data_IF_792748280464
#
_entry.id   IF_792748280464
#
_cell.length_a   1.000
_cell.length_b   1.000
_cell.length_c   1.000
_cell.angle_alpha   90.00
_cell.angle_beta   90.00
_cell.angle_gamma   90.00
#
_symmetry.space_group_name_H-M   'P 1'
#
loop_
_entity.id
_entity.type
_entity.pdbx_description
1 polymer ?
#
# COMPACT_ATOMS: atom_id res chain seq x y z
N UNK A 1 -18.74 -11.92 -14.01
CA UNK A 1 -18.20 -12.52 -13.12
C UNK A 1 -16.89 -12.10 -13.91
N UNK A 2 -15.66 -12.18 -13.22
CA UNK A 2 -14.42 -12.60 -13.76
C UNK A 2 -14.10 -13.62 -13.92
N UNK A 3 -13.19 -13.98 -15.58
CA UNK A 3 -13.24 -15.17 -15.67
C UNK A 3 -11.82 -15.80 -14.97
N UNK A 4 -12.04 -15.96 -13.87
CA UNK A 4 -11.02 -16.79 -12.84
C UNK A 4 -10.16 -18.17 -13.89
N UNK A 5 -10.54 -18.39 -14.41
CA UNK A 5 -9.89 -19.82 -15.00
C UNK A 5 -8.62 -19.67 -15.72
N UNK A 6 -7.77 -18.21 -15.86
CA UNK A 6 -6.42 -18.27 -16.52
C UNK A 6 -5.50 -17.90 -14.95
N UNK A 7 -6.35 -17.39 -14.05
CA UNK A 7 -5.40 -17.40 -12.80
C UNK A 7 -5.60 -18.15 -12.22
N UNK A 8 -6.24 -19.25 -12.38
CA UNK A 8 -6.34 -20.93 -11.79
C UNK A 8 -5.17 -21.57 -12.59
N UNK A 9 -4.68 -22.03 -13.83
CA UNK A 9 -3.74 -21.91 -14.68
C UNK A 9 -2.78 -21.53 -14.44
N UNK A 10 -2.46 -20.22 -14.53
CA UNK A 10 -1.19 -19.76 -13.77
C UNK A 10 -0.80 -20.02 -12.51
N UNK A 11 -1.92 -20.04 -11.63
CA UNK A 11 -1.30 -20.47 -10.15
C UNK A 11 -0.46 -21.86 -10.18
N UNK A 12 -1.34 -22.90 -10.82
CA UNK A 12 -0.94 -24.38 -10.79
C UNK A 12 0.34 -24.06 -11.39
N UNK A 13 1.03 -23.69 -12.59
CA UNK A 13 2.25 -23.97 -13.09
C UNK A 13 3.25 -23.20 -12.15
N UNK A 14 3.05 -22.41 -10.95
CA UNK A 14 3.27 -21.61 -10.18
C UNK A 14 3.83 -22.70 -8.85
N UNK A 15 2.64 -23.26 -8.48
CA UNK A 15 2.62 -24.39 -7.20
C UNK A 15 4.10 -25.22 -7.24
N UNK A 16 4.52 -25.60 -8.16
CA UNK A 16 5.89 -26.57 -7.70
C UNK A 16 6.99 -25.42 -6.92
N UNK A 17 7.37 -24.02 -7.60
CA UNK A 17 7.90 -23.23 -7.59
C UNK A 17 7.75 -22.91 -5.87
N UNK A 18 6.27 -22.83 -5.50
CA UNK A 18 5.89 -22.49 -4.42
C UNK A 18 6.08 -23.32 -3.12
N UNK A 19 6.07 -24.58 -3.59
CA UNK A 19 6.31 -25.72 -2.11
C UNK A 19 7.99 -25.76 -1.82
N UNK A 20 8.56 -25.20 -3.23
CA UNK A 20 9.95 -25.25 -2.78
C UNK A 20 10.74 -24.13 -2.25
N UNK A 21 10.86 -22.87 -2.24
CA UNK A 21 10.57 -21.93 -2.09
C UNK A 21 10.33 -21.29 -1.10
N UNK A 22 8.55 -21.78 -0.54
CA UNK A 22 7.71 -21.38 0.21
C UNK A 22 8.27 -21.42 1.62
N UNK A 23 9.02 -22.48 2.04
CA UNK A 23 10.24 -22.17 3.38
C UNK A 23 11.24 -21.74 3.64
N UNK A 24 11.76 -21.11 2.55
CA UNK A 24 12.40 -19.81 2.49
C UNK A 24 12.16 -18.97 2.51
N UNK A 25 10.82 -18.47 2.04
CA UNK A 25 10.17 -17.18 1.91
C UNK A 25 9.69 -17.05 4.19
N UNK A 26 9.34 -18.18 4.21
CA UNK A 26 8.27 -18.38 5.28
C UNK A 26 9.81 -17.96 6.60
N UNK A 27 11.01 -17.96 6.59
CA UNK A 27 11.92 -17.93 7.40
C UNK A 27 12.07 -15.91 6.84
N UNK A 28 11.53 -14.85 5.72
CA UNK A 28 11.66 -13.74 5.60
C UNK A 28 10.62 -12.95 6.71
N UNK A 29 9.44 -13.40 6.68
CA UNK A 29 8.35 -12.85 7.07
C UNK A 29 8.40 -12.09 7.93
N UNK A 30 9.68 -12.66 8.93
CA UNK A 30 9.50 -11.56 10.16
C UNK A 30 10.67 -10.29 10.07
N UNK A 31 11.82 -10.73 8.73
CA UNK A 31 12.29 -9.75 8.55
C UNK A 31 11.64 -8.46 7.79
N UNK A 32 10.49 -9.06 6.88
CA UNK A 32 9.45 -8.15 6.07
C UNK A 32 8.37 -7.53 6.99
N UNK A 33 7.89 -8.06 8.11
CA UNK A 33 7.16 -7.57 9.13
C UNK A 33 8.44 -6.47 9.92
N UNK A 34 9.24 -6.54 10.38
CA UNK A 34 10.29 -5.87 11.13
C UNK A 34 11.09 -5.05 10.06
N UNK A 35 10.81 -4.17 8.69
CA UNK A 35 11.86 -4.34 8.00
C UNK A 35 12.47 -2.53 8.47
N UNK A 36 11.92 -1.94 9.17
CA UNK A 36 12.58 -0.77 9.80
C UNK A 36 13.88 -1.39 10.78
N UNK A 37 13.74 -2.57 11.12
CA UNK A 37 15.45 -2.49 11.93
C UNK A 37 16.16 -3.40 10.87
N UNK A 38 15.91 -3.10 9.72
CA UNK A 38 16.86 -3.78 8.83
C UNK A 38 16.89 -2.58 7.37
N UNK A 39 18.48 -2.44 6.95
CA UNK A 39 18.72 -1.28 5.43
C UNK A 39 17.36 -1.44 4.98
N UNK A 40 16.53 -0.75 4.21
CA UNK A 40 15.09 -0.43 3.77
C UNK A 40 15.51 -1.29 2.06
N UNK A 41 16.36 -0.84 2.16
CA UNK A 41 17.21 -0.80 0.11
C UNK A 41 17.30 -2.12 0.19
N UNK A 42 17.84 -3.19 1.60
CA UNK A 42 17.92 -4.61 1.01
C UNK A 42 17.30 -5.55 1.22
N UNK A 43 16.01 -5.21 2.24
CA UNK A 43 14.59 -5.44 2.30
C UNK A 43 13.81 -5.94 0.89
N UNK A 44 13.91 -4.08 0.41
CA UNK A 44 13.18 -3.84 -0.79
C UNK A 44 13.83 -5.09 -1.62
N UNK A 45 14.97 -5.60 -1.89
CA UNK A 45 15.63 -6.35 -2.86
C UNK A 45 15.26 -7.67 -3.13
N UNK A 46 15.41 -7.88 -1.28
CA UNK A 46 14.65 -9.26 -0.92
C UNK A 46 13.97 -9.69 -1.28
N UNK A 47 12.58 -8.51 -0.65
CA UNK A 47 11.09 -8.75 -1.28
C UNK A 47 10.70 -8.76 -3.17
N UNK A 48 11.43 -7.79 -3.52
CA UNK A 48 11.46 -8.13 -5.12
C UNK A 48 11.85 -9.49 -5.64
N UNK A 49 12.88 -9.80 -5.06
CA UNK A 49 13.49 -11.32 -5.35
C UNK A 49 12.34 -12.33 -4.88
N UNK A 50 12.03 -12.13 -3.92
CA UNK A 50 11.06 -13.06 -3.69
C UNK A 50 9.78 -13.56 -4.44
N UNK A 51 9.35 -11.91 -4.79
CA UNK A 51 8.30 -12.05 -5.81
C UNK A 51 8.61 -12.24 -6.88
N UNK A 52 9.80 -12.26 -7.56
CA UNK A 52 10.54 -12.46 -8.92
C UNK A 52 10.71 -14.14 -8.82
N UNK A 53 10.78 -14.81 -7.56
CA UNK A 53 10.43 -16.20 -7.60
C UNK A 53 9.01 -16.84 -7.89
N UNK A 54 8.14 -16.50 -7.03
CA UNK A 54 6.50 -17.02 -6.74
C UNK A 54 6.32 -16.64 -8.05
N UNK A 55 6.25 -15.87 -8.88
CA UNK A 55 5.61 -15.43 -10.11
C UNK A 55 6.23 -15.92 -10.98
N UNK A 56 6.92 -16.96 -10.96
CA UNK A 56 7.91 -17.63 -12.12
C UNK A 56 7.30 -19.11 -12.19
N UNK A 57 7.21 -19.71 -13.54
CA UNK A 57 7.34 -21.28 -13.64
C UNK A 57 8.50 -22.08 -13.32
N UNK A 58 8.60 -23.13 -12.25
CA UNK A 58 9.35 -23.97 -11.88
C UNK A 58 10.67 -24.55 -13.51
N UNK A 59 11.83 -23.58 -13.38
CA UNK A 59 13.12 -23.79 -14.09
C UNK A 59 14.48 -23.75 -13.24
N UNK A 60 15.27 -24.21 -13.79
CA UNK A 60 16.75 -23.91 -13.05
C UNK A 60 16.95 -22.97 -13.01
N UNK A 61 17.03 -21.36 -13.81
CA UNK A 61 16.68 -19.90 -13.57
C UNK A 61 15.77 -20.25 -11.91
N UNK A 62 14.54 -20.38 -11.77
CA UNK A 62 14.04 -20.12 -10.32
C UNK A 62 14.93 -20.63 -9.04
N UNK A 63 15.84 -22.18 -9.59
CA UNK A 63 16.06 -22.79 -8.42
C UNK A 63 17.77 -21.91 -7.81
N UNK A 64 18.04 -21.21 -9.06
CA UNK A 64 19.32 -20.57 -8.51
C UNK A 64 18.57 -19.02 -8.35
N UNK A 65 17.94 -18.75 -8.56
CA UNK A 65 16.99 -17.35 -7.96
C UNK A 65 16.54 -17.81 -6.11
N UNK A 66 16.16 -18.70 -6.32
CA UNK A 66 16.10 -19.22 -4.87
C UNK A 66 17.18 -19.18 -3.87
N UNK A 67 18.41 -20.01 -4.24
CA UNK A 67 19.61 -19.91 -3.98
C UNK A 67 19.96 -18.50 -3.58
N UNK A 68 20.16 -17.54 -4.62
CA UNK A 68 20.48 -15.99 -4.12
C UNK A 68 19.66 -15.41 -3.31
N UNK A 69 18.13 -15.83 -3.01
CA UNK A 69 17.18 -15.08 -1.87
C UNK A 69 18.00 -15.81 -0.64
N UNK A 70 18.42 -17.02 -0.36
CA UNK A 70 18.96 -17.55 1.05
C UNK A 70 20.25 -16.87 0.95
N UNK A 71 21.32 -17.09 0.08
CA UNK A 71 22.20 -16.16 0.44
C UNK A 71 22.35 -14.38 0.78
N UNK A 72 21.06 -13.96 0.12
CA UNK A 72 20.97 -12.33 0.72
C UNK A 72 20.21 -12.68 1.81
N UNK A 73 19.22 -13.30 2.66
CA UNK A 73 18.47 -13.67 3.41
C UNK A 73 19.64 -13.38 4.76
N UNK A 74 20.70 -14.66 4.47
CA UNK A 74 21.50 -15.17 5.39
C UNK A 74 23.04 -13.70 5.80
N UNK A 75 23.01 -12.92 4.78
CA UNK A 75 24.08 -12.10 4.45
C UNK A 75 22.67 -10.90 5.72
N UNK A 76 21.94 -10.54 5.51
CA UNK A 76 20.65 -9.37 6.01
C UNK A 76 21.36 -8.98 7.58
N UNK A 77 21.54 -8.01 7.81
CA UNK A 77 21.98 -7.88 9.50
C UNK A 77 21.13 -6.34 10.02
N UNK A 78 20.76 -6.46 11.25
CA UNK A 78 19.77 -4.92 11.90
C UNK A 78 20.83 -4.22 11.47
N UNK A 79 20.19 -2.84 11.52
CA UNK A 79 21.19 -1.98 11.67
C UNK A 79 21.06 -1.36 13.12
N UNK A 80 21.99 -0.58 13.55
CA UNK A 80 22.45 -0.15 14.74
C UNK A 80 21.37 0.27 15.56
N UNK A 81 20.68 1.56 14.65
CA UNK A 81 19.68 2.41 14.92
C UNK A 81 18.36 2.39 14.15
N UNK A 82 18.01 1.32 14.41
CA UNK A 82 16.27 1.10 13.91
C UNK A 82 15.53 2.35 13.73
N UNK A 83 14.30 2.76 13.01
CA UNK A 83 13.45 3.42 12.77
C UNK A 83 12.61 2.90 13.54
N UNK A 84 11.72 3.86 14.60
CA UNK A 84 10.75 3.53 15.71
C UNK A 84 9.33 3.20 14.75
N UNK A 85 8.93 2.19 15.20
CA UNK A 85 7.05 2.08 14.62
C UNK A 85 6.23 3.14 15.26
N UNK A 86 5.76 3.69 14.47
CA UNK A 86 4.82 4.99 15.17
C UNK A 86 3.63 4.56 15.23
N UNK A 87 2.54 3.95 16.25
CA UNK A 87 1.73 3.31 16.18
C UNK A 87 0.55 4.33 16.19
N UNK A 88 -0.27 3.59 15.60
CA UNK A 88 -1.52 4.60 15.07
C UNK A 88 -2.77 5.28 16.51
N UNK A 89 -2.67 3.87 16.73
CA UNK A 89 -4.03 4.25 18.06
C UNK A 89 -3.21 3.88 19.62
N UNK A 90 -4.54 4.31 20.63
CA UNK A 90 -3.53 4.17 21.73
C UNK A 90 -3.65 2.73 22.35
N UNK A 91 -3.68 2.06 23.29
CA UNK A 91 -3.68 0.80 23.87
C UNK A 91 -5.19 0.91 24.54
N UNK A 92 -5.95 -0.16 24.06
CA UNK A 92 -7.63 0.11 24.09
C UNK A 92 -8.53 0.43 23.77
N UNK A 93 -7.92 1.47 22.85
CA UNK A 93 -9.11 2.33 21.97
C UNK A 93 -8.55 2.27 20.23
N UNK A 94 -8.11 1.08 20.50
CA UNK A 94 -8.17 0.79 18.07
C UNK A 94 -9.94 0.49 17.94
N UNK A 95 -10.50 1.43 17.18
CA UNK A 95 -11.29 0.93 16.54
C UNK A 95 -11.51 -0.46 15.58
N UNK A 96 -12.57 -1.56 15.79
CA UNK A 96 -12.50 -2.40 15.64
C UNK A 96 -14.08 -2.96 15.67
N UNK A 97 -13.87 -3.46 14.50
CA UNK A 97 -15.43 -4.62 14.49
C UNK A 97 -15.26 -6.13 13.92
N UNK A 98 -14.36 -6.43 13.59
CA UNK A 98 -13.74 -7.81 13.42
C UNK A 98 -12.87 -8.54 14.85
N UNK A 99 -13.26 -9.48 15.26
CA UNK A 99 -12.80 -10.41 15.97
C UNK A 99 -11.79 -11.45 15.40
N UNK A 100 -10.19 -10.99 15.67
CA UNK A 100 -9.20 -11.67 15.09
C UNK A 100 -8.93 -12.77 15.80
N UNK A 101 -9.33 -14.00 16.12
CA UNK A 101 -9.05 -15.48 16.99
C UNK A 101 -8.22 -16.07 16.66
N UNK A 102 -7.17 -16.53 14.98
CA UNK A 102 -6.95 -17.05 14.83
C UNK A 102 -5.55 -16.87 13.84
N UNK A 103 -4.28 -16.76 14.95
CA UNK A 103 -2.95 -16.24 14.68
C UNK A 103 -2.22 -18.01 13.77
N UNK A 104 -3.11 -19.12 13.50
CA UNK A 104 -2.80 -20.09 12.90
C UNK A 104 -1.50 -19.99 12.02
N UNK A 105 -1.31 -19.15 11.24
CA UNK A 105 -0.27 -18.46 9.86
C UNK A 105 1.26 -18.10 10.35
N UNK A 106 1.13 -17.33 11.55
CA UNK A 106 1.74 -16.80 12.24
C UNK A 106 2.53 -15.45 11.76
N UNK A 107 1.35 -14.74 10.54
CA UNK A 107 1.63 -13.93 9.67
C UNK A 107 0.78 -12.58 10.68
N UNK A 108 1.21 -11.28 10.49
CA UNK A 108 1.24 -10.09 11.41
C UNK A 108 -0.56 -9.43 10.99
N UNK A 109 -1.22 -9.80 10.08
CA UNK A 109 -2.75 -9.60 8.95
C UNK A 109 -3.65 -10.79 9.65
N UNK A 110 -3.13 -12.04 10.57
CA UNK A 110 -3.55 -12.99 11.11
C UNK A 110 -3.87 -13.40 12.25
N UNK A 111 -2.59 -11.93 13.18
CA UNK A 111 -2.11 -12.09 14.50
C UNK A 111 -3.52 -10.93 15.16
N UNK A 112 -4.06 -11.35 15.72
CA UNK A 112 -5.12 -10.80 16.90
C UNK A 112 -4.41 -9.48 17.68
N UNK A 113 -3.26 -9.84 18.43
CA UNK A 113 -2.25 -8.43 18.84
C UNK A 113 -1.98 -7.58 17.62
N UNK A 114 -1.73 -7.88 16.53
CA UNK A 114 -1.07 -6.86 15.70
C UNK A 114 -1.80 -5.23 16.05
N UNK A 115 -0.59 -4.74 16.21
CA UNK A 115 -1.62 -3.16 16.08
C UNK A 115 -0.36 -2.33 15.26
N UNK A 116 -1.63 -1.73 14.67
CA UNK A 116 -1.64 -0.59 12.88
C UNK A 116 -0.11 0.34 13.06
N UNK A 117 0.82 0.70 12.54
CA UNK A 117 1.34 1.58 12.73
C UNK A 117 2.17 2.14 11.55
N UNK A 118 3.16 3.60 11.84
CA UNK A 118 3.54 3.91 10.14
C UNK A 118 5.01 3.89 10.81
N UNK A 119 6.07 3.80 9.00
CA UNK A 119 7.22 4.10 9.44
C UNK A 119 7.75 5.75 8.74
N UNK A 120 8.93 6.05 8.69
CA UNK A 120 9.06 7.36 8.30
C UNK A 120 10.20 7.33 7.15
N UNK A 121 10.16 7.46 6.11
CA UNK A 121 11.22 8.13 5.23
C UNK A 121 11.51 9.58 4.89
N UNK A 122 12.61 10.23 5.76
CA UNK A 122 12.43 11.34 5.81
C UNK A 122 13.52 11.78 5.52
N UNK A 123 13.01 13.16 4.24
CA UNK A 123 14.10 13.43 3.27
C UNK A 123 15.54 14.43 4.45
N UNK A 124 16.21 15.24 3.78
CA UNK A 124 17.65 15.46 4.48
C UNK A 124 17.29 17.02 5.36
N UNK A 125 17.84 17.35 5.92
CA UNK A 125 17.08 18.50 6.84
C UNK A 125 17.41 19.80 5.57
N UNK A 126 17.91 19.83 5.01
CA UNK A 126 18.61 20.83 4.01
C UNK A 126 17.98 20.83 2.78
N UNK A 127 16.85 19.64 2.29
CA UNK A 127 15.99 19.13 0.86
C UNK A 127 14.69 20.12 1.83
N UNK A 128 14.13 20.95 1.32
CA UNK A 128 12.66 21.36 1.10
C UNK A 128 11.40 20.34 0.37
N UNK A 129 10.67 19.44 1.30
CA UNK A 129 9.87 18.71 0.38
C UNK A 129 8.88 19.46 -0.19
N UNK A 130 8.28 18.75 -1.06
CA UNK A 130 7.25 19.30 -1.72
C UNK A 130 6.06 18.89 -1.27
N UNK A 131 5.63 18.08 -0.25
CA UNK A 131 4.56 17.35 0.67
C UNK A 131 4.71 16.14 1.21
N UNK A 132 3.89 15.72 1.38
CA UNK A 132 3.93 13.93 2.31
C UNK A 132 3.07 13.11 0.99
N UNK A 133 3.18 11.64 1.18
CA UNK A 133 2.63 10.86 1.01
C UNK A 133 2.81 9.65 1.57
N UNK A 134 1.11 8.80 1.87
CA UNK A 134 1.41 7.87 2.88
C UNK A 134 0.79 6.85 1.91
N UNK A 135 1.66 5.62 2.04
CA UNK A 135 1.83 4.29 1.27
C UNK A 135 1.15 3.26 1.99
N UNK A 136 0.35 2.80 1.40
CA UNK A 136 -0.19 1.42 1.78
C UNK A 136 -0.23 0.26 0.69
N UNK A 137 0.76 -0.47 0.78
CA UNK A 137 1.25 -1.90 0.18
C UNK A 137 -0.53 -2.39 0.00
N UNK A 138 -0.55 -3.09 -1.17
CA UNK A 138 -1.23 -4.72 -1.55
C UNK A 138 -1.28 -5.82 -1.02
N UNK A 139 -2.12 -6.48 -1.24
CA UNK A 139 -1.64 -7.85 -0.46
C UNK A 139 -2.63 -8.92 -0.83
N UNK A 140 -2.28 -10.46 -0.63
CA UNK A 140 -3.45 -11.42 -0.61
C UNK A 140 -3.31 -12.59 0.55
N UNK A 141 -4.18 -12.36 1.40
CA UNK A 141 -4.39 -13.41 2.23
C UNK A 141 -2.72 -13.85 3.04
N UNK A 142 -2.40 -12.77 3.44
CA UNK A 142 -1.34 -12.77 4.49
C UNK A 142 0.00 -12.14 4.53
N UNK A 143 0.01 -11.51 3.40
CA UNK A 143 1.52 -10.74 2.95
C UNK A 143 1.33 -9.48 2.20
N UNK A 144 1.81 -8.57 2.97
CA UNK A 144 1.85 -6.96 2.15
C UNK A 144 2.90 -7.40 1.09
N UNK A 145 2.98 -6.49 -0.09
CA UNK A 145 3.68 -6.56 -1.23
C UNK A 145 4.62 -5.70 -0.69
N UNK A 146 5.58 -5.40 -0.17
CA UNK A 146 6.25 -4.83 0.25
C UNK A 146 6.98 -4.02 -1.02
N UNK A 147 7.55 -4.57 -2.09
CA UNK A 147 7.72 -4.04 -3.35
C UNK A 147 6.94 -2.53 -3.56
N UNK A 148 5.19 -2.91 -3.99
CA UNK A 148 4.83 -1.86 -4.12
C UNK A 148 4.42 -0.69 -3.59
N UNK A 149 4.90 -0.45 -2.21
CA UNK A 149 4.26 0.31 -1.35
C UNK A 149 6.13 0.80 -1.30
N UNK A 150 7.09 -0.34 -1.09
CA UNK A 150 8.55 0.58 0.02
C UNK A 150 9.62 0.40 -1.17
N UNK A 151 9.64 0.26 -2.41
CA UNK A 151 10.23 0.85 -3.59
C UNK A 151 9.80 1.89 -3.98
N UNK A 152 8.47 2.14 -4.34
CA UNK A 152 8.04 3.56 -4.64
C UNK A 152 7.86 4.39 -3.65
N UNK A 153 7.92 4.12 -2.39
CA UNK A 153 8.03 4.96 -1.44
C UNK A 153 9.86 5.63 -1.33
N UNK A 154 10.96 4.84 -1.89
CA UNK A 154 12.16 5.27 -2.01
C UNK A 154 12.22 6.22 -3.30
N UNK A 155 11.19 6.07 -4.54
CA UNK A 155 11.22 6.54 -5.80
C UNK A 155 10.93 7.96 -5.12
N UNK A 156 9.65 7.85 -4.51
CA UNK A 156 9.36 9.22 -4.49
C UNK A 156 10.12 10.23 -3.08
N UNK A 157 10.86 9.75 -2.61
CA UNK A 157 11.55 10.04 -1.30
C UNK A 157 12.67 10.95 -2.14
N UNK A 158 13.06 9.94 -3.69
CA UNK A 158 14.05 10.65 -4.68
C UNK A 158 13.59 11.78 -5.29
N UNK A 159 12.22 11.79 -5.59
CA UNK A 159 11.65 12.80 -5.98
C UNK A 159 11.40 14.55 -5.28
N UNK A 160 11.52 13.98 -3.67
CA UNK A 160 11.48 15.43 -2.89
C UNK A 160 10.09 15.09 -1.85
N UNK A 161 9.94 13.87 -1.95
CA UNK A 161 8.62 13.92 -0.77
C UNK A 161 9.05 13.26 0.31
N UNK A 162 8.15 13.66 1.90
CA UNK A 162 8.24 12.96 2.32
C UNK A 162 7.68 11.76 2.63
N UNK A 163 7.93 10.64 2.59
CA UNK A 163 6.93 9.26 2.79
C UNK A 163 6.90 8.94 3.95
N UNK A 164 5.73 8.19 4.07
CA UNK A 164 5.35 7.53 5.19
C UNK A 164 4.86 5.88 4.86
N UNK A 165 5.26 5.38 5.30
CA UNK A 165 5.22 3.31 5.04
C UNK A 165 3.45 2.79 6.14
N UNK A 166 2.54 2.76 5.69
CA UNK A 166 1.65 2.63 6.23
C UNK A 166 1.35 0.84 6.26
N UNK A 167 1.69 0.31 7.45
CA UNK A 167 1.25 -1.25 7.84
C UNK A 167 -0.06 -1.09 8.61
N UNK A 168 -1.00 -0.98 7.74
CA UNK A 168 -3.13 -1.34 8.47
C UNK A 168 -2.86 -2.65 8.48
N UNK A 169 -4.44 -2.91 9.08
CA UNK A 169 -5.15 -4.01 9.29
C UNK A 169 -5.14 -4.76 7.55
N UNK A 170 -5.20 -4.80 6.97
CA UNK A 170 -4.91 -5.40 5.83
C UNK A 170 -4.86 -7.07 5.25
N UNK A 171 -5.78 -7.44 4.48
CA UNK A 171 -5.40 -8.93 4.81
C UNK A 171 -6.34 -9.71 5.57
N UNK A 172 -6.99 -9.54 6.73
CA UNK A 172 -7.17 -9.85 7.99
C UNK A 172 -8.27 -10.71 7.36
N UNK A 173 -8.83 -12.29 8.23
CA UNK A 173 -9.30 -13.29 7.59
C UNK A 173 -10.48 -12.93 8.82
N UNK A 174 -11.45 -12.50 9.24
CA UNK A 174 -12.37 -11.80 8.11
C UNK A 174 -11.65 -10.47 7.95
N UNK A 175 -11.64 -9.71 6.52
CA UNK A 175 -11.33 -8.71 6.06
C UNK A 175 -12.46 -7.37 6.61
N UNK A 176 -12.64 -6.65 6.63
CA UNK A 176 -12.53 -5.23 6.72
C UNK A 176 -11.94 -4.03 6.40
N UNK A 177 -12.91 -3.74 5.56
CA UNK A 177 -12.45 -2.48 4.48
C UNK A 177 -12.49 -1.19 5.67
N UNK A 178 -13.65 -1.35 6.98
CA UNK A 178 -13.78 -0.49 7.91
C UNK A 178 -12.44 0.04 8.30
N UNK A 179 -11.42 -1.05 8.36
CA UNK A 179 -10.99 -0.86 9.72
C UNK A 179 -9.27 -0.91 9.12
N UNK A 180 -9.65 -1.46 7.73
CA UNK A 180 -8.31 -0.96 6.96
C UNK A 180 -8.57 0.75 6.75
N UNK A 181 -9.67 1.19 6.39
CA UNK A 181 -9.89 2.60 5.89
C UNK A 181 -9.60 3.43 7.18
N UNK A 182 -9.87 3.06 8.55
CA UNK A 182 -10.20 4.04 9.46
C UNK A 182 -8.50 4.00 9.70
N UNK A 183 -7.41 2.63 10.02
CA UNK A 183 -6.31 3.06 10.22
C UNK A 183 -5.56 4.41 9.27
N UNK A 184 -5.58 4.37 7.79
CA UNK A 184 -5.51 5.12 6.68
C UNK A 184 -6.04 6.30 6.48
N UNK A 185 -7.03 6.54 7.58
CA UNK A 185 -7.60 7.94 7.91
C UNK A 185 -6.81 8.37 9.12
N UNK A 186 -6.64 7.67 10.32
CA UNK A 186 -5.64 8.09 11.08
C UNK A 186 -3.97 8.11 10.83
N UNK A 187 -3.79 7.66 9.89
CA UNK A 187 -2.47 7.62 9.41
C UNK A 187 -1.96 9.49 8.68
N UNK A 188 -3.20 9.96 8.00
CA UNK A 188 -3.47 11.10 7.79
C UNK A 188 -3.23 11.72 8.42
N UNK A 189 -3.99 11.94 9.71
CA UNK A 189 -4.03 12.65 10.31
C UNK A 189 -3.13 13.43 11.42
N UNK A 190 -2.26 11.67 11.36
CA UNK A 190 -1.07 12.12 12.61
C UNK A 190 0.20 12.59 11.51
N UNK A 191 0.24 12.30 10.14
CA UNK A 191 1.34 13.03 9.09
C UNK A 191 0.96 14.64 9.66
N UNK A 192 -0.35 15.19 9.25
CA UNK A 192 -0.71 16.28 9.15
C UNK A 192 -1.14 17.22 10.87
N UNK A 193 -1.10 16.28 11.89
CA UNK A 193 -0.33 16.95 13.25
C UNK A 193 0.69 17.01 13.14
N UNK A 194 1.49 16.55 12.34
CA UNK A 194 3.32 16.69 12.70
C UNK A 194 3.30 17.33 11.81
N UNK A 195 3.32 18.09 10.77
CA UNK A 195 3.48 18.72 9.19
C UNK A 195 4.41 19.73 9.83
N UNK A 196 4.85 20.57 10.87
CA UNK A 196 5.53 21.09 11.08
C UNK A 196 7.16 20.61 11.54
N UNK A 197 7.21 19.25 12.22
CA UNK A 197 8.12 18.31 12.07
C UNK A 197 8.59 17.92 11.08
N UNK A 198 7.77 17.66 9.90
CA UNK A 198 7.69 17.11 8.86
C UNK A 198 8.15 17.82 7.71
N UNK A 199 8.33 19.42 8.13
CA UNK A 199 8.76 20.49 7.05
C UNK A 199 7.65 20.52 6.01
N UNK A 200 6.34 20.23 5.89
CA UNK A 200 5.46 20.21 5.35
C UNK A 200 4.01 20.99 5.15
N UNK A 201 3.51 21.19 4.33
CA UNK A 201 2.21 22.17 4.26
C UNK A 201 1.48 20.76 4.71
N UNK A 202 0.34 21.10 5.70
CA UNK A 202 -0.71 19.84 6.34
C UNK A 202 -1.64 19.83 5.06
N UNK A 203 -1.72 20.45 4.48
CA UNK A 203 -2.88 20.18 3.34
C UNK A 203 -2.23 19.66 1.89
N UNK A 204 -0.81 19.46 1.91
CA UNK A 204 0.02 18.73 1.06
C UNK A 204 0.13 16.67 1.34
N UNK A 205 -0.69 16.80 1.93
CA UNK A 205 -0.58 15.38 2.27
C UNK A 205 -1.30 13.88 1.36
N UNK A 206 -0.80 13.19 0.58
CA UNK A 206 -1.37 12.56 -0.04
C UNK A 206 -1.59 10.96 0.57
N UNK A 207 -2.47 10.46 -0.31
CA UNK A 207 -2.28 8.53 0.29
C UNK A 207 -2.17 7.69 -1.24
N UNK A 208 -0.91 6.90 -1.20
CA UNK A 208 -0.74 6.12 -2.57
C UNK A 208 -1.32 4.37 -1.98
N UNK A 209 -2.25 4.23 -2.83
CA UNK A 209 -2.92 2.71 -2.08
C UNK A 209 -2.32 1.85 -4.07
N UNK A 210 -1.85 0.36 -3.14
CA UNK A 210 -2.02 -0.72 -4.56
C UNK A 210 -2.69 -1.48 -4.07
N UNK A 211 -3.14 -1.99 -5.17
CA UNK A 211 -4.46 -3.22 -5.10
C UNK A 211 -5.34 -2.88 -3.83
N UNK A 212 -5.13 -4.01 -2.87
CA UNK A 212 -5.93 -3.86 -1.58
C UNK A 212 -5.80 -2.38 -1.21
N UNK A 213 -4.39 -1.63 -1.03
CA UNK A 213 -3.77 -0.82 -0.36
C UNK A 213 -4.28 0.18 -1.24
N UNK A 214 -5.26 0.38 -2.46
CA UNK A 214 -6.30 1.58 -3.54
C UNK A 214 -7.61 1.30 -2.39
N UNK A 215 -7.88 -0.20 -2.60
CA UNK A 215 -9.23 -0.47 -1.67
C UNK A 215 -9.24 0.44 -0.28
N UNK A 216 -8.29 0.25 0.51
CA UNK A 216 -8.23 0.86 1.65
C UNK A 216 -7.99 2.67 1.51
N UNK A 217 -7.83 2.88 0.71
CA UNK A 217 -7.70 4.57 0.04
C UNK A 217 -8.99 4.61 -0.18
N UNK A 218 -9.85 3.82 -1.00
CA UNK A 218 -11.19 4.02 -1.11
C UNK A 218 -11.85 4.03 0.39
N UNK A 219 -11.52 3.01 1.05
CA UNK A 219 -12.50 2.90 2.71
C UNK A 219 -12.04 4.42 3.51
N UNK A 220 -11.07 5.44 3.12
CA UNK A 220 -10.59 6.52 3.84
C UNK A 220 -11.38 7.39 3.36
N UNK A 221 -11.67 7.78 1.85
CA UNK A 221 -12.73 8.21 1.07
C UNK A 221 -14.30 7.84 1.60
N UNK A 222 -14.72 6.75 1.70
CA UNK A 222 -16.39 6.55 1.66
C UNK A 222 -16.29 7.06 3.11
N UNK A 223 -15.87 6.14 4.33
CA UNK A 223 -16.16 6.44 5.71
C UNK A 223 -15.59 7.32 6.89
N UNK A 224 -14.64 7.86 6.08
CA UNK A 224 -14.06 8.87 6.71
C UNK A 224 -13.45 10.33 6.04
N UNK A 225 -14.28 10.80 5.02
CA UNK A 225 -13.16 12.34 4.45
C UNK A 225 -15.00 12.84 4.57
N UNK A 226 -14.21 13.68 4.29
CA UNK A 226 -15.27 15.49 4.43
C UNK A 226 -15.94 15.04 6.33
N UNK A 227 -17.20 15.17 6.08
CA UNK A 227 -17.98 15.32 7.43
C UNK A 227 -18.49 13.64 8.47
N UNK A 228 -17.53 12.81 7.91
CA UNK A 228 -17.94 11.75 8.35
C UNK A 228 -16.86 11.58 9.84
N UNK A 229 -17.23 10.97 10.68
CA UNK A 229 -16.49 10.38 12.14
C UNK A 229 -16.33 9.36 12.20
N UNK A 230 -15.27 9.04 12.86
CA UNK A 230 -14.85 7.31 13.43
C UNK A 230 -15.82 7.38 13.98
N UNK A 231 -16.58 7.33 14.92
CA UNK A 231 -17.65 7.39 15.94
C UNK A 231 -19.28 6.97 14.62
N UNK A 232 -19.37 7.35 13.38
CA UNK A 232 -20.34 6.74 12.90
C UNK A 232 -20.17 5.44 12.45
N UNK A 233 -19.23 5.42 12.32
CA UNK A 233 -18.48 3.68 12.02
C UNK A 233 -18.23 2.94 12.75
N UNK A 234 -17.28 3.32 14.22
CA UNK A 234 -17.71 2.90 15.50
C UNK A 234 -17.95 3.28 16.46
N UNK A 235 -19.12 3.25 17.07
CA UNK A 235 -20.16 3.95 17.90
C UNK A 235 -19.13 3.55 19.24
N UNK A 236 -18.04 2.49 19.65
CA UNK A 236 -17.49 2.49 21.25
C UNK A 236 -16.19 3.06 21.21
N UNK A 237 -15.82 3.90 19.76
CA UNK A 237 -14.42 4.34 19.71
C UNK A 237 -14.86 5.84 20.57
N UNK A 238 -13.55 5.63 21.42
CA UNK A 238 -13.18 6.94 22.35
C UNK A 238 -12.66 8.30 21.12
N UNK A 239 -13.05 9.14 20.34
CA UNK A 239 -12.44 10.22 20.04
C UNK A 239 -11.21 10.98 20.93
N UNK A 240 -10.43 11.06 20.03
CA UNK A 240 -9.31 12.29 20.80
C UNK A 240 -8.84 13.66 19.33
N UNK A 241 -7.76 13.94 19.69
CA UNK A 241 -7.73 15.19 19.46
C UNK A 241 -6.91 15.15 17.57
N UNK A 242 -7.21 14.03 17.54
CA UNK A 242 -6.38 13.91 15.90
C UNK A 242 -7.75 13.61 15.27
N UNK A 243 -9.08 13.05 15.69
CA UNK A 243 -10.47 13.18 15.06
C UNK A 243 -11.11 14.44 14.80
N UNK A 244 -10.48 15.22 15.02
CA UNK A 244 -10.63 16.67 14.63
C UNK A 244 -10.21 17.29 13.92
N UNK A 245 -9.03 16.67 12.94
CA UNK A 245 -8.34 16.60 11.42
C UNK A 245 -9.31 16.01 10.67
N UNK A 246 -8.90 16.15 9.21
CA UNK A 246 -9.39 16.00 8.37
C UNK A 246 -9.06 15.16 7.92
N UNK A 247 -9.35 13.83 7.82
CA UNK A 247 -8.43 12.64 6.57
C UNK A 247 -8.84 12.40 5.53
N UNK A 248 -9.78 13.21 5.01
CA UNK A 248 -9.25 13.32 2.98
C UNK A 248 -7.93 13.34 2.85
N UNK A 249 -7.30 12.28 1.90
CA UNK A 249 -5.76 12.81 1.80
C UNK A 249 -6.34 14.05 0.40
N UNK A 250 -4.95 14.66 0.35
CA UNK A 250 -4.93 16.39 -0.90
C UNK A 250 -4.92 15.38 -2.27
N UNK A 251 -4.54 14.83 -2.71
CA UNK A 251 -4.59 13.53 -3.74
C UNK A 251 -4.87 12.14 -3.36
N UNK A 252 -5.19 11.02 -4.05
CA UNK A 252 -5.31 10.09 -3.97
C UNK A 252 -4.41 9.08 -5.18
N UNK A 253 -3.83 8.41 -5.07
CA UNK A 253 -2.90 7.82 -6.45
C UNK A 253 -3.41 6.37 -5.80
N UNK A 254 -4.04 6.03 -6.80
CA UNK A 254 -4.80 4.92 -6.95
C UNK A 254 -4.20 3.81 -7.89
N UNK A 255 -3.15 2.97 -7.17
CA UNK A 255 -2.30 2.04 -8.40
C UNK A 255 -3.48 0.54 -7.78
N UNK A 256 -3.29 0.49 -9.62
CA UNK A 256 -4.45 -0.94 -9.62
C UNK A 256 -5.07 -1.58 -8.77
N UNK A 257 -6.00 -0.50 -7.14
CA UNK A 257 -6.56 -0.61 -6.60
C UNK A 257 -8.04 0.02 -6.62
N UNK A 258 -8.59 0.52 -7.99
CA UNK A 258 -10.03 1.09 -7.59
C UNK A 258 -11.15 0.19 -7.25
N UNK A 259 -12.04 1.54 -6.20
CA UNK A 259 -13.40 0.93 -5.60
C UNK A 259 -13.76 -0.64 -6.40
N UNK A 260 -14.70 -1.47 -5.95
CA UNK A 260 -15.13 -2.58 -6.47
C UNK A 260 -16.86 -2.14 -6.87
N UNK A 261 -17.05 -2.99 -8.22
CA UNK A 261 -17.86 -2.62 -9.11
C UNK A 261 -19.48 -3.00 -8.00
N UNK A 262 -19.82 -1.98 -8.37
CA UNK A 262 -21.32 -2.03 -8.15
C UNK A 262 -21.67 -1.97 -6.44
N UNK A 263 -20.43 -1.49 -5.59
CA UNK A 263 -20.39 -0.61 -4.18
C UNK A 263 -21.37 0.66 -4.85
N UNK A 264 -22.19 0.44 -3.55
CA UNK A 264 -22.80 2.11 -3.34
C UNK A 264 -21.92 3.07 -2.85
N UNK A 265 -21.95 3.97 -3.10
CA UNK A 265 -21.08 5.37 -2.56
C UNK A 265 -21.96 6.21 -2.01
N UNK A 266 -21.83 7.03 -0.81
CA UNK A 266 -22.42 7.90 -0.54
C UNK A 266 -21.53 9.52 -0.76
N UNK A 267 -22.32 9.68 -2.01
CA UNK A 267 -21.95 11.63 -2.72
C UNK A 267 -22.26 12.48 -1.69
N UNK A 268 -23.22 12.53 -1.36
CA UNK A 268 -23.51 13.73 -0.23
C UNK A 268 -23.13 13.79 1.15
N UNK A 269 -22.15 12.88 1.68
CA UNK A 269 -21.39 13.00 2.79
C UNK A 269 -19.99 13.30 2.33
N UNK A 270 -19.40 12.69 1.43
CA UNK A 270 -18.20 12.43 1.51
C UNK A 270 -17.41 13.28 0.52
N UNK A 271 -16.29 13.41 0.22
CA UNK A 271 -15.35 14.34 -0.42
C UNK A 271 -14.56 13.58 -0.81
N UNK A 272 -14.56 12.76 -2.43
CA UNK A 272 -13.62 12.97 -3.14
C UNK A 272 -12.58 13.31 -3.18
N UNK A 273 -11.02 12.91 -3.17
CA UNK A 273 -10.34 14.29 -3.66
C UNK A 273 -9.58 13.79 -5.05
N UNK A 274 -8.96 14.69 -5.59
CA UNK A 274 -8.43 14.67 -6.96
C UNK A 274 -7.63 12.77 -6.87
N UNK A 275 -7.83 12.77 -8.28
CA UNK A 275 -7.57 11.05 -7.98
C UNK A 275 -6.56 10.40 -9.38
N UNK A 276 -5.32 10.33 -9.42
CA UNK A 276 -4.51 9.27 -10.51
C UNK A 276 -4.90 7.63 -10.40
N UNK A 277 -5.32 7.61 -11.21
CA UNK A 277 -5.32 6.02 -11.89
C UNK A 277 -4.11 5.39 -12.45
N UNK A 278 -3.03 4.57 -12.23
CA UNK A 278 -2.33 4.13 -12.84
C UNK A 278 -2.75 2.56 -12.59
N UNK A 279 -3.25 1.17 -13.41
CA UNK A 279 -3.30 -0.15 -13.88
C UNK A 279 -3.00 -0.66 -15.24
N UNK A 280 -2.26 -1.93 -15.22
CA UNK A 280 -2.30 -2.64 -16.62
C UNK A 280 -3.27 -3.04 -17.41
N UNK A 281 -3.31 -3.08 -18.67
CA UNK A 281 -4.53 -3.43 -19.30
C UNK A 281 -4.99 -4.91 -18.97
N UNK A 282 -3.76 -5.71 -18.73
CA UNK A 282 -3.94 -7.30 -18.34
C UNK A 282 -4.56 -7.25 -17.00
N UNK A 283 -4.67 -6.15 -16.32
CA UNK A 283 -4.89 -6.39 -14.76
C UNK A 283 -6.54 -6.94 -14.20
N UNK A 284 -6.90 -7.61 -13.68
CA UNK A 284 -8.37 -8.12 -13.32
C UNK A 284 -8.82 -7.37 -12.72
N UNK A 285 -8.57 -6.09 -12.26
CA UNK A 285 -9.39 -4.90 -11.35
C UNK A 285 -9.45 -4.03 -12.84
N UNK A 286 -9.08 -4.34 -14.10
CA UNK A 286 -9.66 -3.32 -15.10
C UNK A 286 -10.95 -3.03 -15.19
N UNK A 287 -11.69 -4.04 -14.87
CA UNK A 287 -13.60 -4.30 -14.97
C UNK A 287 -13.90 -3.16 -13.90
N UNK A 288 -13.31 -2.98 -12.57
CA UNK A 288 -13.23 -2.46 -11.36
C UNK A 288 -13.47 -1.19 -11.68
N UNK A 289 -12.39 -0.73 -12.31
CA UNK A 289 -12.06 1.03 -13.27
C UNK A 289 -12.75 1.23 -14.13
N UNK A 290 -13.81 0.60 -14.71
CA UNK A 290 -14.76 0.84 -15.85
C UNK A 290 -15.46 1.30 -15.34
N UNK A 291 -16.02 0.50 -14.27
CA UNK A 291 -17.27 0.90 -13.36
C UNK A 291 -17.14 2.29 -12.68
N UNK A 292 -15.86 2.39 -11.93
CA UNK A 292 -15.83 3.71 -11.13
C UNK A 292 -15.29 4.67 -11.82
N UNK A 293 -15.02 4.55 -13.14
CA UNK A 293 -14.22 5.69 -13.75
C UNK A 293 -15.63 6.76 -14.50
N UNK A 294 -16.50 6.14 -15.12
CA UNK A 294 -17.85 7.43 -15.44
C UNK A 294 -18.72 7.51 -14.15
N UNK A 295 -18.62 7.06 -12.79
CA UNK A 295 -19.56 7.55 -11.48
C UNK A 295 -18.37 8.61 -11.00
N UNK A 296 -17.36 8.84 -10.87
CA UNK A 296 -16.74 9.78 -10.96
C UNK A 296 -16.68 10.90 -10.93
N UNK A 297 -16.56 10.47 -12.80
CA UNK A 297 -16.66 11.69 -13.80
C UNK A 297 -18.03 12.47 -13.61
N UNK A 298 -19.14 11.83 -13.06
CA UNK A 298 -20.32 12.14 -13.25
C UNK A 298 -20.76 13.20 -11.94
N UNK A 299 -19.71 12.75 -11.06
CA UNK A 299 -19.98 13.76 -10.07
C UNK A 299 -19.05 14.86 -9.65
N UNK A 300 -18.06 15.00 -10.77
CA UNK A 300 -17.19 16.17 -10.97
C UNK A 300 -15.74 15.82 -10.41
N UNK A 301 -15.34 14.75 -9.98
CA UNK A 301 -14.05 14.38 -9.33
C UNK A 301 -13.26 14.87 -10.34
N UNK A 302 -12.26 15.42 -9.91
CA UNK A 302 -10.72 15.31 -10.72
C UNK A 302 -9.99 14.19 -10.97
N UNK A 303 -9.93 13.36 -11.96
CA UNK A 303 -9.72 12.29 -12.21
C UNK A 303 -8.25 12.38 -13.50
N UNK A 304 -7.28 11.98 -13.64
CA UNK A 304 -6.11 11.34 -14.39
C UNK A 304 -6.13 9.56 -14.64
N UNK A 305 -6.23 8.96 -15.72
CA UNK A 305 -6.18 7.84 -15.72
C UNK A 305 -5.53 7.57 -16.87
N UNK A 306 -4.31 6.32 -16.46
CA UNK A 306 -2.83 5.90 -17.17
C UNK A 306 -3.44 4.30 -17.49
N UNK A 307 -3.55 3.53 -18.76
CA UNK A 307 -3.50 2.52 -18.40
C UNK A 307 -2.59 1.99 -19.25
N UNK A 308 -1.96 0.74 -19.13
CA UNK A 308 -0.47 0.44 -19.44
C UNK A 308 -0.51 -1.23 -20.19
N UNK A 309 -0.13 -0.92 -21.93
CA UNK A 309 -0.26 -2.05 -22.40
C UNK A 309 0.81 -3.66 -22.29
N UNK A 310 0.33 -4.69 -21.77
CA UNK A 310 1.09 -5.87 -21.71
C UNK A 310 1.65 -5.60 -20.07
N UNK A 311 0.40 -4.98 -19.08
CA UNK A 311 1.09 -5.13 -17.92
C UNK A 311 -0.28 -6.21 -16.93
N UNK A 312 0.42 -6.81 -16.67
CA UNK A 312 -0.74 -7.68 -15.31
C UNK A 312 -0.92 -7.09 -14.14
N UNK A 313 -1.35 -7.50 -13.06
CA UNK A 313 -1.67 -6.85 -11.64
C UNK A 313 -0.42 -7.22 -11.13
N UNK A 314 -0.52 -5.95 -9.95
CA UNK A 314 0.36 -5.85 -9.04
C UNK A 314 1.74 -5.68 -9.50
N UNK A 315 2.84 -4.63 -10.57
CA UNK A 315 3.77 -4.17 -11.33
C UNK A 315 4.83 -3.31 -10.79
N UNK A 316 4.03 -2.40 -9.51
CA UNK A 316 4.21 -0.86 -9.30
C UNK A 316 5.94 -1.75 -8.64
N UNK A 317 6.85 -1.01 -8.08
CA UNK A 317 8.01 -1.33 -7.78
C UNK A 317 8.47 -2.90 -8.26
N UNK A 318 8.23 -3.39 -9.26
CA UNK A 318 8.73 -4.40 -9.30
C UNK A 318 10.16 -4.19 -10.47
N UNK A 319 11.09 -4.27 -9.44
CA UNK A 319 12.60 -4.71 -9.90
C UNK A 319 13.04 -6.03 -9.90
N UNK A 320 14.25 -5.92 -11.15
CA UNK A 320 15.09 -7.51 -11.15
C UNK A 320 16.29 -7.49 -10.19
N UNK A 321 16.88 -8.46 -10.15
CA UNK A 321 18.03 -8.24 -9.24
C UNK A 321 19.59 -7.43 -10.06
N UNK A 322 18.89 -7.33 -11.38
CA UNK A 322 20.24 -6.65 -12.08
C UNK A 322 19.94 -5.46 -12.18
N UNK A 323 18.56 -4.75 -11.41
CA UNK A 323 18.17 -3.63 -11.35
C UNK A 323 17.46 -2.86 -12.52
N UNK A 324 17.29 -3.68 -13.51
CA UNK A 324 16.58 -3.44 -14.40
C UNK A 324 14.91 -3.30 -13.82
N UNK A 325 13.66 -2.44 -14.26
CA UNK A 325 12.62 -3.25 -14.14
C UNK A 325 11.83 -4.02 -14.85
N UNK A 326 11.00 -4.84 -14.57
CA UNK A 326 10.66 -5.54 -15.18
C UNK A 326 9.28 -5.05 -16.21
N UNK A 327 8.73 -4.12 -15.68
CA UNK A 327 7.68 -3.32 -16.74
C UNK A 327 8.30 -2.35 -17.23
N UNK A 328 8.73 -1.57 -18.00
CA UNK A 328 9.48 -0.14 -17.77
C UNK A 328 8.61 0.59 -18.59
N UNK A 329 7.65 0.47 -19.66
CA UNK A 329 6.13 0.83 -19.56
C UNK A 329 5.64 1.25 -18.41
N UNK A 330 5.43 0.38 -17.64
CA UNK A 330 4.50 1.17 -16.17
C UNK A 330 5.28 1.77 -15.22
N UNK A 331 6.61 1.84 -14.98
CA UNK A 331 7.41 2.63 -14.25
C UNK A 331 7.03 4.35 -14.68
N UNK A 332 6.37 4.70 -16.20
CA UNK A 332 6.04 6.07 -16.57
C UNK A 332 5.23 6.67 -15.59
N UNK A 333 4.49 5.40 -14.85
CA UNK A 333 3.50 6.12 -13.90
C UNK A 333 3.89 7.11 -13.05
N UNK A 334 5.43 6.58 -12.62
CA UNK A 334 5.75 7.18 -11.62
C UNK A 334 6.10 9.20 -11.88
N UNK A 335 6.78 9.50 -12.96
CA UNK A 335 6.75 11.19 -13.11
C UNK A 335 5.13 11.46 -13.95
N UNK A 336 4.26 10.72 -14.16
CA UNK A 336 3.30 11.20 -13.91
C UNK A 336 2.47 11.61 -12.86
N UNK A 337 2.74 10.48 -12.14
CA UNK A 337 2.06 10.33 -10.54
C UNK A 337 2.67 11.97 -9.86
N UNK A 338 4.00 12.05 -10.01
CA UNK A 338 4.84 13.57 -9.51
C UNK A 338 3.99 14.64 -10.12
N UNK A 339 3.72 14.69 -11.39
CA UNK A 339 3.31 16.04 -12.16
C UNK A 339 2.03 15.77 -11.45
N UNK A 340 0.89 15.25 -11.27
CA UNK A 340 -0.20 15.13 -11.17
C UNK A 340 -0.37 16.15 -9.13
N UNK A 341 0.48 15.58 -8.96
CA UNK A 341 0.75 15.64 -7.14
C UNK A 341 1.12 17.13 -7.08
N UNK A 342 2.06 17.48 -7.71
CA UNK A 342 2.60 18.78 -7.87
C UNK A 342 1.20 19.83 -8.56
N UNK A 343 0.76 19.55 -9.70
CA UNK A 343 -0.19 20.00 -10.18
C UNK A 343 -1.50 20.19 -8.94
N UNK A 344 -2.05 19.83 -7.98
CA UNK A 344 -2.64 19.61 -7.08
C UNK A 344 -2.63 20.24 -5.90
N UNK A 345 -0.92 19.94 -5.50
CA UNK A 345 -0.35 20.48 -4.27
C UNK A 345 0.03 22.22 -4.77
N UNK A 346 0.03 22.71 -5.48
CA UNK A 346 0.46 24.00 -5.95
C UNK A 346 -1.27 25.12 -6.15
N UNK A 347 -2.09 24.64 -5.67
CA UNK A 347 -3.44 25.22 -5.68
C UNK A 347 -3.68 26.03 -4.58
#
# INVERSE_FOLDING_TARGET
MPDWSKFEEMWKKMEPVRKVFGPLKHQAISIFEDCQNYPIEQVVALANLSREIEWAEYSEKTVEKSRQFEAMLKALRPVEHPQPRIYLWKEGNMPAETDYTDNSELRYNHDPDFKPYLFEMLLPEDVTPKGAVVFCAGGDHGDAHLPEAYQTALDFHTMGYQCFLLLNRTNHNPWSQREAGVDGARAIRMVRQNADQYRIDPKKVAFAGFSNGGVTGEGIIQYFSGKQTVQAVFPDYIPDALDELDATPAAFLCVYGPRFAGEPFDWENVVYPPTFFAIGREDNAMDNLHATYPDLLAHGVEIEVHTFAGVPHGKAGAVLLDGRVNYPNFELWLPLADAFLQNVFDR
#
